data_IF_755571681958
#
_entry.id   IF_755571681958
#
_cell.length_a   1.000
_cell.length_b   1.000
_cell.length_c   1.000
_cell.angle_alpha   90.00
_cell.angle_beta   90.00
_cell.angle_gamma   90.00
#
_symmetry.space_group_name_H-M   'P 1'
#
loop_
_entity.id
_entity.type
_entity.pdbx_description
1 polymer ?
#
# COMPACT_ATOMS: atom_id res chain seq x y z
N UNK A 1 19.56 -6.18 24.42
CA UNK A 1 19.40 -7.38 25.85
C UNK A 1 20.41 -8.19 25.95
N UNK A 2 20.48 -8.38 26.72
CA UNK A 2 21.44 -9.85 27.41
C UNK A 2 20.23 -10.26 28.74
N UNK A 3 19.92 -11.55 28.40
CA UNK A 3 18.95 -12.39 29.37
C UNK A 3 20.14 -13.72 29.72
N UNK A 4 20.03 -14.17 30.82
CA UNK A 4 20.84 -15.64 30.98
C UNK A 4 19.76 -15.92 32.15
N UNK A 5 19.75 -18.06 31.58
CA UNK A 5 19.08 -18.69 32.58
C UNK A 5 20.06 -19.63 32.72
N UNK A 6 19.83 -19.94 34.36
CA UNK A 6 21.08 -21.22 34.52
C UNK A 6 19.83 -22.79 34.30
N UNK A 7 20.21 -23.18 33.49
CA UNK A 7 19.49 -25.18 33.63
C UNK A 7 19.81 -25.71 34.71
N UNK A 8 18.98 -26.37 35.53
CA UNK A 8 19.06 -27.44 36.72
C UNK A 8 19.21 -28.22 36.23
N UNK A 9 19.66 -29.52 35.58
CA UNK A 9 20.18 -30.38 35.18
C UNK A 9 20.93 -31.22 36.39
N UNK A 10 20.81 -31.43 37.49
CA UNK A 10 21.72 -32.17 38.37
C UNK A 10 22.61 -33.72 37.94
N UNK A 11 21.39 -34.24 37.12
CA UNK A 11 22.31 -35.73 36.76
C UNK A 11 23.01 -35.88 35.28
N UNK A 12 23.37 -34.61 35.14
CA UNK A 12 24.17 -34.33 33.39
C UNK A 12 25.63 -34.32 34.33
N UNK A 13 25.85 -33.01 35.22
CA UNK A 13 27.42 -32.25 35.66
C UNK A 13 27.12 -31.53 36.55
N UNK A 14 28.09 -31.87 37.92
CA UNK A 14 28.49 -30.86 38.69
C UNK A 14 28.13 -29.08 38.80
N UNK A 15 28.59 -29.08 36.99
CA UNK A 15 28.80 -27.54 37.14
C UNK A 15 26.79 -27.49 36.39
N UNK A 16 26.41 -26.30 36.84
CA UNK A 16 25.35 -25.94 35.98
C UNK A 16 25.44 -24.99 34.29
N UNK A 17 24.82 -25.61 33.19
CA UNK A 17 25.43 -24.42 32.04
C UNK A 17 24.38 -23.42 32.36
N UNK A 18 25.03 -22.26 32.08
CA UNK A 18 24.37 -20.94 31.87
C UNK A 18 24.15 -20.81 30.03
N UNK A 19 22.69 -20.29 30.44
CA UNK A 19 22.20 -19.98 28.88
C UNK A 19 22.02 -18.79 28.47
N UNK A 20 22.70 -17.97 27.76
CA UNK A 20 23.14 -16.64 27.49
C UNK A 20 22.26 -16.31 26.09
N UNK A 21 21.40 -15.14 26.43
CA UNK A 21 20.34 -15.20 25.12
C UNK A 21 21.03 -13.64 24.73
N UNK A 22 21.91 -13.03 23.76
CA UNK A 22 22.08 -12.20 23.58
C UNK A 22 20.91 -11.45 22.17
N UNK A 23 20.70 -10.52 22.53
CA UNK A 23 19.74 -9.84 21.41
C UNK A 23 20.56 -8.37 21.43
N UNK A 24 20.92 -8.18 19.74
CA UNK A 24 21.47 -6.84 19.34
C UNK A 24 20.09 -6.35 18.71
N UNK A 25 20.37 -5.05 18.85
CA UNK A 25 19.66 -3.94 18.53
C UNK A 25 19.82 -3.53 17.14
N UNK A 26 19.04 -3.33 16.47
CA UNK A 26 19.38 -2.79 14.74
C UNK A 26 19.70 -1.66 14.90
N UNK A 27 20.28 -0.76 14.35
CA UNK A 27 21.14 0.60 14.17
C UNK A 27 19.80 1.25 13.54
N UNK A 28 19.54 2.65 14.42
CA UNK A 28 18.52 3.50 13.34
C UNK A 28 18.40 3.22 11.87
N UNK A 29 19.54 3.77 11.24
CA UNK A 29 19.91 3.57 9.97
C UNK A 29 19.46 2.71 9.29
N UNK A 30 19.34 1.76 10.09
CA UNK A 30 18.60 0.06 9.03
C UNK A 30 17.25 -0.16 9.40
N UNK A 31 16.74 0.74 10.46
CA UNK A 31 15.04 0.30 10.99
C UNK A 31 14.40 0.13 9.56
N UNK A 32 14.27 1.31 8.49
CA UNK A 32 14.06 1.42 7.36
C UNK A 32 14.23 0.56 6.18
N UNK A 33 13.20 -0.24 6.05
CA UNK A 33 13.41 -0.76 4.50
C UNK A 33 12.66 -0.36 3.15
N UNK A 34 11.86 0.34 3.28
CA UNK A 34 11.27 0.91 2.22
C UNK A 34 11.18 2.91 2.79
N UNK A 35 11.19 3.72 1.71
CA UNK A 35 10.86 5.22 1.84
C UNK A 35 9.19 4.57 2.15
N UNK A 36 8.87 5.31 2.64
CA UNK A 36 6.88 5.88 2.83
C UNK A 36 6.38 6.07 1.68
N UNK A 37 5.35 5.86 1.18
CA UNK A 37 4.56 6.23 0.68
C UNK A 37 2.98 5.93 0.83
N UNK A 38 2.70 7.30 0.29
CA UNK A 38 1.03 7.77 0.36
C UNK A 38 0.27 7.09 -0.27
N UNK A 39 -1.20 6.49 0.41
CA UNK A 39 -2.41 5.84 -0.19
C UNK A 39 -3.23 6.52 0.17
N UNK A 40 -4.54 5.98 -0.55
CA UNK A 40 -5.97 6.65 -0.13
C UNK A 40 -6.38 7.58 0.23
N UNK A 41 -5.91 8.59 -0.70
CA UNK A 41 -6.08 10.13 -0.45
C UNK A 41 -7.20 10.24 -0.29
N UNK A 42 -8.22 9.99 0.24
CA UNK A 42 -9.89 10.28 0.48
C UNK A 42 -10.51 10.41 1.57
N UNK A 43 -11.59 11.24 1.94
CA UNK A 43 -12.30 11.71 2.75
C UNK A 43 -11.67 12.74 3.95
N UNK A 44 -10.87 13.25 3.44
CA UNK A 44 -10.28 14.29 3.53
C UNK A 44 -9.03 14.10 4.60
N UNK A 45 -8.46 13.15 4.43
CA UNK A 45 -7.15 11.86 4.83
C UNK A 45 -6.38 11.84 3.75
N UNK A 46 -4.98 10.77 4.32
CA UNK A 46 -4.31 10.53 3.59
C UNK A 46 -3.67 8.76 4.60
N UNK A 47 -3.35 7.88 3.68
CA UNK A 47 -2.55 6.80 4.53
C UNK A 47 -1.46 6.73 4.01
N UNK A 48 -0.18 6.91 5.24
CA UNK A 48 1.15 6.73 4.98
C UNK A 48 1.32 5.08 5.44
N UNK A 49 1.82 4.46 4.77
CA UNK A 49 2.35 3.34 4.70
C UNK A 49 4.15 3.13 4.42
N UNK A 50 4.75 2.70 5.22
CA UNK A 50 6.22 2.03 4.99
C UNK A 50 6.48 0.61 5.54
N UNK A 51 8.09 0.26 5.51
CA UNK A 51 7.98 -0.95 6.15
C UNK A 51 9.66 -1.02 6.57
N UNK A 52 9.40 -1.94 7.60
CA UNK A 52 10.96 -1.87 8.36
C UNK A 52 11.06 -3.33 8.48
N UNK A 53 12.45 -3.05 8.55
CA UNK A 53 13.54 -4.50 8.71
C UNK A 53 13.10 -5.67 9.99
N UNK A 54 12.48 -5.08 11.21
CA UNK A 54 12.41 -5.25 12.35
C UNK A 54 11.48 -4.91 12.63
N UNK A 55 10.58 -6.05 13.79
CA UNK A 55 9.33 -5.01 13.99
C UNK A 55 9.29 -3.63 15.41
N UNK A 56 8.59 -3.19 14.73
CA UNK A 56 8.53 -1.73 15.71
C UNK A 56 7.32 -1.42 16.28
N UNK A 57 7.48 -0.27 17.05
CA UNK A 57 6.03 0.50 17.49
C UNK A 57 6.35 1.69 16.41
N UNK A 58 5.20 2.35 15.76
CA UNK A 58 5.67 2.85 14.64
C UNK A 58 4.59 4.55 14.91
N UNK A 59 4.59 5.36 14.62
CA UNK A 59 3.83 6.83 14.66
C UNK A 59 4.07 8.00 13.55
N UNK A 60 3.39 8.06 12.87
CA UNK A 60 3.62 9.52 11.89
C UNK A 60 3.42 11.03 12.57
N UNK A 61 4.61 11.72 12.59
CA UNK A 61 4.62 13.19 12.87
C UNK A 61 4.03 14.19 11.83
N UNK A 62 2.93 14.85 11.98
CA UNK A 62 2.67 15.83 10.81
C UNK A 62 1.83 17.09 11.09
N UNK A 63 1.78 17.63 10.20
CA UNK A 63 1.63 19.30 10.54
C UNK A 63 1.82 20.32 9.22
N UNK A 64 0.96 21.68 9.42
CA UNK A 64 1.36 22.19 8.15
C UNK A 64 2.62 23.15 8.68
N UNK A 65 2.95 23.26 9.58
CA UNK A 65 4.47 23.77 10.13
C UNK A 65 5.44 22.43 10.56
N UNK A 66 6.83 22.68 10.76
CA UNK A 66 8.00 21.97 11.10
C UNK A 66 8.00 21.90 12.50
N UNK A 67 6.96 22.50 13.03
CA UNK A 67 7.22 22.93 14.82
C UNK A 67 6.09 22.46 15.52
N UNK A 68 4.82 22.60 14.63
CA UNK A 68 3.82 22.29 15.52
C UNK A 68 3.31 20.76 14.72
N UNK A 69 3.94 20.06 15.60
CA UNK A 69 3.66 18.90 14.90
C UNK A 69 2.76 17.60 16.18
N UNK A 70 1.17 16.68 14.79
CA UNK A 70 0.54 15.91 16.05
C UNK A 70 1.23 14.84 15.57
N UNK A 71 0.91 13.59 16.45
CA UNK A 71 1.10 12.62 16.27
C UNK A 71 -0.03 11.88 16.09
N UNK A 72 -0.13 10.41 14.79
CA UNK A 72 -0.85 9.68 14.09
C UNK A 72 -0.27 8.37 14.75
N UNK A 73 -0.92 7.66 15.21
CA UNK A 73 -0.84 6.08 14.87
C UNK A 73 -1.88 5.01 15.32
N UNK A 74 -1.80 4.02 14.39
CA UNK A 74 -3.22 3.06 14.79
C UNK A 74 -3.38 2.44 16.06
N UNK A 75 -4.64 2.80 16.07
CA UNK A 75 -5.27 1.84 17.34
C UNK A 75 -6.40 1.47 16.87
N UNK A 76 -6.57 -0.15 17.39
CA UNK A 76 -7.76 -0.66 17.44
C UNK A 76 -7.70 -1.66 18.61
N UNK A 77 -9.46 -1.34 19.08
CA UNK A 77 -9.76 -1.79 20.44
C UNK A 77 -8.94 -1.38 21.19
N UNK A 78 -8.70 -0.40 21.49
CA UNK A 78 -7.50 0.47 22.26
C UNK A 78 -6.56 -0.02 22.30
N UNK A 79 -6.06 -1.02 21.94
CA UNK A 79 -4.66 -1.30 21.74
C UNK A 79 -3.57 -0.88 20.43
N UNK A 80 -2.39 -0.22 20.32
CA UNK A 80 -1.63 0.43 19.28
C UNK A 80 -1.21 -0.60 18.37
N UNK A 81 -1.66 -0.54 17.47
CA UNK A 81 -0.80 -1.43 16.22
C UNK A 81 0.49 -1.11 15.66
N UNK A 82 1.52 -2.53 16.81
CA UNK A 82 2.66 -2.69 16.52
C UNK A 82 3.59 -3.97 16.99
N UNK A 83 4.85 -4.27 16.17
CA UNK A 83 5.49 -5.69 16.19
C UNK A 83 5.45 -6.27 15.21
N UNK A 84 5.04 -5.13 14.55
CA UNK A 84 4.94 -5.56 12.90
C UNK A 84 5.97 -5.03 11.51
N UNK A 85 6.02 -6.13 10.68
CA UNK A 85 7.28 -5.15 9.58
C UNK A 85 6.75 -4.26 8.81
N UNK A 86 5.35 -4.03 8.72
CA UNK A 86 4.33 -3.48 7.75
C UNK A 86 3.72 -2.37 8.61
N UNK A 87 3.69 -1.25 8.29
CA UNK A 87 3.67 0.03 9.00
C UNK A 87 2.33 0.70 8.08
N UNK A 88 1.09 0.81 8.64
CA UNK A 88 0.15 1.49 7.88
C UNK A 88 -0.77 2.46 9.14
N UNK A 89 -0.55 3.77 8.69
CA UNK A 89 -0.95 4.57 9.73
C UNK A 89 -1.92 5.87 8.58
N UNK A 90 -3.43 5.80 9.15
CA UNK A 90 -4.11 7.02 8.40
C UNK A 90 -3.98 8.05 9.07
N UNK A 91 -3.89 9.34 8.62
CA UNK A 91 -4.26 10.80 8.69
C UNK A 91 -5.61 11.28 8.26
N UNK A 92 -6.46 11.58 9.42
CA UNK A 92 -7.48 11.85 8.95
C UNK A 92 -7.71 13.28 9.71
N UNK A 93 -9.10 14.16 9.25
CA UNK A 93 -9.51 15.28 9.36
C UNK A 93 -8.67 16.47 8.79
N UNK A 94 -7.79 16.23 8.10
CA UNK A 94 -6.87 17.26 6.98
C UNK A 94 -7.73 17.95 6.44
N UNK A 95 -7.52 19.08 6.04
CA UNK A 95 -7.78 20.67 5.65
C UNK A 95 -7.35 20.43 3.98
N UNK A 96 -8.62 20.35 3.03
CA UNK A 96 -8.04 20.20 1.34
C UNK A 96 -7.29 21.59 1.37
N UNK A 97 -6.63 21.59 0.41
CA UNK A 97 -5.86 22.68 -0.38
C UNK A 97 -4.63 22.60 0.21
N UNK A 98 -4.29 22.49 1.58
CA UNK A 98 -3.17 22.98 2.61
C UNK A 98 -2.32 22.04 2.43
N UNK A 99 -1.11 22.12 2.14
CA UNK A 99 0.36 21.52 1.98
C UNK A 99 0.16 21.19 3.83
N UNK A 100 0.61 19.60 3.69
CA UNK A 100 1.63 19.03 4.81
C UNK A 100 2.68 18.67 4.96
N UNK A 101 3.40 18.65 5.92
CA UNK A 101 4.63 18.05 6.44
C UNK A 101 4.29 16.88 7.46
N UNK A 102 5.43 15.72 6.88
CA UNK A 102 5.31 14.50 7.90
C UNK A 102 6.77 13.91 7.64
N UNK A 103 6.75 13.40 8.78
CA UNK A 103 7.45 11.86 9.07
C UNK A 103 7.42 11.06 9.46
N UNK A 104 7.59 9.95 8.99
CA UNK A 104 7.43 8.59 9.85
C UNK A 104 8.82 8.23 10.65
N UNK A 105 8.55 7.32 11.99
CA UNK A 105 9.13 7.39 13.16
C UNK A 105 8.60 5.96 13.73
N UNK A 106 9.85 5.05 13.80
CA UNK A 106 10.00 3.94 14.33
C UNK A 106 10.42 3.30 15.06
N UNK A 107 10.66 2.77 15.97
CA UNK A 107 11.37 2.57 17.12
C UNK A 107 11.36 0.72 17.46
N UNK A 108 12.65 0.34 17.20
CA UNK A 108 12.76 -1.15 17.49
C UNK A 108 11.39 -1.64 18.29
N UNK A 109 11.52 -2.87 18.54
CA UNK A 109 11.00 -3.81 19.30
C UNK A 109 11.37 -5.25 19.32
N UNK A 110 12.64 -4.78 20.48
CA UNK A 110 13.91 -5.86 20.52
C UNK A 110 13.01 -7.49 20.92
N UNK A 111 11.92 -7.16 21.99
CA UNK A 111 11.39 -7.96 22.71
C UNK A 111 9.83 -7.82 23.45
N UNK A 112 8.70 -8.46 23.11
CA UNK A 112 7.43 -8.51 23.32
C UNK A 112 6.93 -9.41 23.94
N UNK A 113 7.00 -9.04 25.24
CA UNK A 113 5.87 -10.46 26.36
C UNK A 113 5.26 -9.58 27.13
N UNK A 114 4.35 -10.94 27.40
CA UNK A 114 3.02 -10.36 28.31
C UNK A 114 3.94 -9.26 29.36
N UNK A 115 4.56 -9.52 29.92
CA UNK A 115 4.74 -8.35 31.17
C UNK A 115 6.26 -7.45 31.05
N UNK A 116 6.75 -7.85 29.83
CA UNK A 116 8.30 -7.39 29.63
C UNK A 116 8.37 -6.87 27.91
N UNK A 117 8.54 -5.81 28.05
CA UNK A 117 8.93 -4.88 26.38
C UNK A 117 10.11 -4.61 26.36
N UNK A 118 11.03 -5.15 25.44
CA UNK A 118 12.68 -3.60 25.47
C UNK A 118 12.63 -3.16 24.24
N UNK A 119 12.74 -2.12 24.08
CA UNK A 119 12.90 -0.95 22.62
C UNK A 119 14.02 -1.43 22.63
N UNK A 120 15.06 -0.85 21.08
CA UNK A 120 15.94 -0.96 20.11
C UNK A 120 16.08 1.18 20.17
N UNK A 121 16.93 1.09 19.10
CA UNK A 121 16.39 2.39 18.25
C UNK A 121 15.44 3.01 18.23
N UNK A 122 15.45 4.50 17.89
CA UNK A 122 14.42 5.11 16.81
C UNK A 122 14.90 5.64 15.51
N UNK A 123 14.74 4.95 14.30
CA UNK A 123 14.60 5.74 13.18
C UNK A 123 13.98 6.99 13.30
N UNK A 124 14.08 7.55 12.39
CA UNK A 124 13.00 9.13 11.93
C UNK A 124 13.49 9.11 10.83
N UNK A 125 12.63 9.69 9.85
CA UNK A 125 12.31 9.80 8.03
C UNK A 125 13.08 11.36 8.45
N UNK A 126 13.22 11.66 6.80
CA UNK A 126 13.33 12.88 6.28
C UNK A 126 11.86 13.42 6.62
N UNK A 127 12.10 14.65 6.16
CA UNK A 127 10.19 15.64 6.07
C UNK A 127 9.90 15.26 4.55
N UNK A 128 9.04 14.91 4.63
CA UNK A 128 8.18 14.34 3.15
C UNK A 128 7.33 15.73 3.15
N UNK A 129 6.49 15.86 2.15
CA UNK A 129 4.59 16.83 2.09
C UNK A 129 4.12 16.50 1.23
N UNK A 130 3.00 16.15 1.30
CA UNK A 130 1.45 16.35 0.52
C UNK A 130 0.53 17.18 0.47
N UNK A 131 -0.17 17.69 -0.69
CA UNK A 131 -1.01 18.28 -0.46
C UNK A 131 -2.25 17.70 -0.83
N UNK A 132 -3.67 17.42 -0.44
CA UNK A 132 -4.91 16.89 -0.85
C UNK A 132 -6.11 17.52 -1.74
N UNK A 133 -6.56 17.26 -2.71
CA UNK A 133 -7.52 18.34 -3.88
C UNK A 133 -8.29 19.09 -3.07
N UNK A 134 -8.79 20.03 -3.03
CA UNK A 134 -9.49 20.97 -2.39
C UNK A 134 -11.40 19.97 -3.74
N UNK A 135 -12.40 20.32 -3.00
CA UNK A 135 -13.13 19.88 -3.87
C UNK A 135 -13.70 20.54 -5.11
N UNK A 136 -13.30 21.91 -5.08
CA UNK A 136 -13.57 22.79 -6.18
C UNK A 136 -12.68 22.85 -7.29
N UNK A 137 -11.68 21.69 -7.43
CA UNK A 137 -10.62 21.14 -7.96
C UNK A 137 -11.09 20.72 -9.66
N UNK A 138 -11.33 21.47 -10.62
CA UNK A 138 -11.85 20.74 -11.52
C UNK A 138 -10.73 19.82 -12.47
N UNK A 139 -9.61 20.31 -12.30
CA UNK A 139 -8.14 20.23 -12.95
C UNK A 139 -7.68 19.59 -12.85
N UNK A 140 -6.84 17.70 -13.10
CA UNK A 140 -5.22 17.52 -12.28
C UNK A 140 -5.21 16.49 -13.62
N UNK A 141 -4.02 16.23 -13.26
CA UNK A 141 -3.39 15.10 -13.97
C UNK A 141 -2.90 14.08 -13.43
N UNK A 142 -3.26 12.60 -14.05
CA UNK A 142 -3.29 11.64 -13.51
C UNK A 142 -2.01 10.60 -14.40
N UNK A 143 -1.03 10.20 -13.95
CA UNK A 143 -0.02 9.42 -14.62
C UNK A 143 -0.62 7.95 -14.33
N UNK A 144 -1.20 7.06 -15.25
CA UNK A 144 -1.31 5.70 -14.77
C UNK A 144 -0.19 4.67 -16.02
N UNK A 145 0.06 3.82 -14.96
CA UNK A 145 1.28 2.69 -15.58
C UNK A 145 0.38 1.17 -15.50
N UNK A 146 0.79 0.80 -16.92
CA UNK A 146 -0.09 -0.69 -16.77
C UNK A 146 0.63 -1.54 -17.46
N UNK A 147 0.63 -2.63 -17.17
CA UNK A 147 1.46 -3.69 -17.53
C UNK A 147 2.71 -3.69 -17.85
N UNK A 148 3.42 -3.68 -16.33
CA UNK A 148 5.22 -3.37 -16.31
C UNK A 148 5.79 -4.75 -16.22
N UNK A 149 4.85 -5.29 -16.03
CA UNK A 149 5.81 -6.88 -15.68
C UNK A 149 7.11 -7.49 -14.69
N UNK A 150 7.18 -6.61 -13.81
CA UNK A 150 8.03 -5.99 -13.27
C UNK A 150 9.39 -5.76 -13.99
N UNK A 151 8.88 -5.29 -15.73
CA UNK A 151 10.25 -4.67 -15.86
C UNK A 151 11.11 -3.17 -15.39
N UNK A 152 12.01 -3.06 -14.89
CA UNK A 152 12.70 -1.75 -14.80
C UNK A 152 12.94 -1.01 -15.65
N UNK A 153 13.53 -1.49 -16.59
CA UNK A 153 13.71 -0.80 -17.79
C UNK A 153 12.72 -0.05 -18.44
N UNK A 154 11.11 -0.94 -18.75
CA UNK A 154 10.22 -0.56 -19.03
C UNK A 154 9.25 1.01 -18.25
N UNK A 155 9.68 0.65 -16.83
CA UNK A 155 9.54 1.54 -16.50
C UNK A 155 10.10 2.68 -16.15
N UNK A 156 11.82 2.67 -16.27
CA UNK A 156 12.21 4.07 -16.55
C UNK A 156 12.09 4.42 -17.66
N UNK A 157 11.76 3.78 -18.53
CA UNK A 157 11.50 4.63 -20.24
C UNK A 157 10.58 5.23 -20.28
N UNK A 158 8.91 4.90 -19.59
CA UNK A 158 7.62 5.47 -19.28
C UNK A 158 7.87 6.46 -18.67
N UNK A 159 8.53 6.21 -17.52
CA UNK A 159 8.48 7.35 -16.62
C UNK A 159 9.79 8.93 -17.05
N UNK A 160 10.50 8.56 -17.73
CA UNK A 160 11.14 9.55 -18.69
C UNK A 160 9.98 10.16 -19.75
N UNK A 161 9.17 9.38 -20.09
CA UNK A 161 8.26 10.63 -20.80
C UNK A 161 7.41 11.31 -19.90
N UNK A 162 7.28 11.22 -18.93
CA UNK A 162 6.61 11.71 -17.75
C UNK A 162 6.93 12.91 -16.50
N UNK A 163 7.98 12.81 -16.51
CA UNK A 163 8.62 12.78 -15.14
C UNK A 163 8.64 14.52 -14.57
N UNK A 164 8.56 15.41 -16.18
CA UNK A 164 8.85 16.45 -16.28
C UNK A 164 7.22 16.98 -16.14
N UNK A 165 6.23 16.40 -15.93
CA UNK A 165 4.95 16.83 -16.01
C UNK A 165 4.82 16.53 -14.37
N UNK A 166 3.56 17.94 -13.84
CA UNK A 166 3.22 18.14 -12.81
C UNK A 166 1.63 17.31 -12.46
N UNK A 167 1.74 15.40 -11.55
CA UNK A 167 0.73 15.06 -11.53
C UNK A 167 0.04 15.31 -10.16
N UNK A 168 -1.14 14.50 -10.01
CA UNK A 168 -1.49 14.93 -8.66
C UNK A 168 -1.47 13.51 -7.72
N UNK A 169 -1.89 12.16 -8.84
CA UNK A 169 -1.52 10.90 -8.22
C UNK A 169 -1.13 9.91 -9.06
N UNK A 170 -0.76 8.98 -8.99
CA UNK A 170 -0.50 7.72 -9.84
C UNK A 170 -1.27 6.49 -9.34
N UNK A 171 -1.29 6.14 -10.62
CA UNK A 171 -1.94 4.70 -11.21
C UNK A 171 -1.50 3.25 -11.25
N UNK A 172 -1.17 2.31 -10.33
CA UNK A 172 -0.40 1.17 -11.25
C UNK A 172 -1.95 0.21 -11.32
N UNK A 173 -1.89 0.25 -12.62
CA UNK A 173 -3.44 -0.24 -12.92
C UNK A 173 -3.01 -1.72 -13.56
N UNK A 174 -2.82 -2.75 -12.32
CA UNK A 174 -2.53 -3.88 -12.79
C UNK A 174 -1.11 -4.08 -13.80
N UNK A 175 -1.21 -5.82 -13.04
CA UNK A 175 0.19 -6.42 -14.23
C UNK A 175 1.55 -5.51 -14.05
N UNK A 176 2.21 -5.45 -13.11
CA UNK A 176 3.34 -4.01 -12.15
C UNK A 176 3.64 -5.06 -11.48
N UNK A 177 3.08 -6.19 -10.34
CA UNK A 177 4.06 -6.79 -9.43
C UNK A 177 3.47 -7.72 -10.14
N UNK A 178 3.89 -8.97 -10.83
CA UNK A 178 3.73 -10.13 -11.46
C UNK A 178 4.16 -11.26 -10.25
N UNK A 179 2.95 -12.10 -10.43
CA UNK A 179 3.57 -13.42 -9.59
C UNK A 179 4.71 -13.43 -8.42
N UNK A 180 4.06 -12.91 -7.56
CA UNK A 180 4.66 -12.51 -6.41
C UNK A 180 5.12 -13.84 -5.48
N UNK A 181 6.00 -14.26 -5.55
CA UNK A 181 7.06 -15.36 -5.07
C UNK A 181 6.92 -15.37 -3.28
N UNK A 182 6.92 -14.50 -2.77
CA UNK A 182 7.01 -14.04 -1.22
C UNK A 182 7.13 -12.39 -0.74
N UNK A 183 7.40 -12.09 0.17
CA UNK A 183 7.18 -10.74 0.58
C UNK A 183 8.22 -9.89 -0.03
N UNK A 184 9.44 -10.56 0.23
CA UNK A 184 11.13 -10.11 -0.24
C UNK A 184 10.82 -9.60 -1.54
N UNK A 185 10.56 -10.08 -2.66
CA UNK A 185 10.09 -9.98 -4.07
C UNK A 185 8.98 -8.79 -4.26
N UNK A 186 8.14 -8.72 -3.51
CA UNK A 186 7.05 -7.89 -3.71
C UNK A 186 7.54 -6.81 -2.97
N UNK A 187 8.23 -6.64 -2.15
CA UNK A 187 8.26 -5.43 -1.52
C UNK A 187 9.98 -4.51 -2.47
N UNK A 188 10.37 -5.61 -3.08
CA UNK A 188 11.40 -4.72 -4.13
C UNK A 188 10.88 -3.60 -5.04
N UNK A 189 10.02 -4.96 -5.72
CA UNK A 189 8.93 -4.05 -6.74
C UNK A 189 8.13 -3.43 -6.16
N UNK A 190 7.67 -2.94 -5.33
CA UNK A 190 6.98 -2.20 -4.99
C UNK A 190 7.65 -0.99 -4.73
N UNK A 191 8.94 -0.95 -3.55
CA UNK A 191 9.61 0.15 -3.60
C UNK A 191 10.18 0.83 -4.77
N UNK A 192 10.61 0.25 -5.88
CA UNK A 192 10.96 0.70 -7.06
C UNK A 192 9.82 1.15 -7.67
N UNK A 193 8.89 1.08 -8.15
CA UNK A 193 7.73 1.50 -8.06
C UNK A 193 7.32 2.88 -7.56
N UNK A 194 7.29 2.81 -6.46
CA UNK A 194 7.44 3.95 -5.27
C UNK A 194 8.16 5.47 -5.60
N UNK A 195 9.56 4.63 -5.41
CA UNK A 195 10.21 5.86 -5.45
C UNK A 195 10.92 6.21 -7.08
N UNK A 196 10.58 5.59 -7.75
CA UNK A 196 10.09 6.28 -9.39
C UNK A 196 9.51 7.12 -9.47
N UNK A 197 8.49 7.11 -8.69
CA UNK A 197 6.84 8.16 -9.04
C UNK A 197 7.08 8.89 -7.99
N UNK A 198 8.02 9.31 -6.87
CA UNK A 198 7.87 10.24 -5.90
C UNK A 198 6.36 9.94 -5.01
N UNK A 199 6.55 8.46 -5.02
CA UNK A 199 5.18 8.26 -3.68
C UNK A 199 5.03 8.75 -2.26
N UNK A 200 6.17 8.95 -1.71
CA UNK A 200 6.43 9.87 -1.04
C UNK A 200 5.94 11.36 -0.90
N UNK A 201 5.30 11.75 -1.93
CA UNK A 201 4.81 13.16 -2.18
C UNK A 201 3.57 13.22 -2.73
N UNK A 202 3.12 12.31 -3.64
CA UNK A 202 2.55 11.76 -4.48
C UNK A 202 1.41 10.64 -4.10
N UNK A 203 0.19 10.76 -3.52
CA UNK A 203 -0.55 9.17 -3.37
C UNK A 203 -0.46 8.53 -5.22
N UNK A 204 -0.57 6.99 -4.48
CA UNK A 204 -0.31 6.02 -5.26
C UNK A 204 -1.62 5.27 -5.20
N UNK A 205 -1.97 4.67 -6.22
CA UNK A 205 -3.48 3.79 -6.28
C UNK A 205 -2.78 2.60 -6.80
N UNK A 206 -3.21 1.33 -6.34
CA UNK A 206 -2.90 -0.10 -7.21
C UNK A 206 -4.44 -0.44 -7.62
N UNK A 207 -4.15 -0.81 -8.46
CA UNK A 207 -5.19 -1.98 -8.91
C UNK A 207 -4.76 -3.29 -9.43
N UNK A 208 -5.00 -4.45 -8.85
CA UNK A 208 -4.44 -5.54 -9.27
C UNK A 208 -4.35 -5.92 -10.44
N UNK A 209 -3.73 -6.77 -11.31
CA UNK A 209 -4.47 -7.34 -13.28
C UNK A 209 -4.11 -8.65 -12.10
N UNK A 210 -4.36 -9.48 -13.50
CA UNK A 210 -4.40 -11.15 -13.33
C UNK A 210 -3.23 -11.75 -13.13
N UNK A 211 -1.96 -11.11 -13.24
CA UNK A 211 -1.11 -11.64 -12.66
C UNK A 211 -0.48 -11.34 -11.44
N UNK A 212 -1.09 -10.39 -10.54
CA UNK A 212 -1.21 -10.60 -9.09
C UNK A 212 -1.49 -10.93 -7.92
N UNK A 213 -2.66 -11.95 -9.04
CA UNK A 213 -3.61 -12.90 -8.35
C UNK A 213 -2.88 -14.54 -8.33
N UNK A 214 -1.76 -14.81 -8.55
CA UNK A 214 -0.87 -16.01 -8.86
C UNK A 214 0.39 -15.87 -7.95
N UNK A 215 0.94 -17.23 -7.71
CA UNK A 215 2.01 -17.38 -6.89
C UNK A 215 1.57 -16.84 -5.34
N UNK A 216 2.63 -17.53 -4.70
CA UNK A 216 2.31 -17.87 -3.19
C UNK A 216 2.35 -16.67 -2.35
N UNK A 217 2.86 -15.35 -2.81
CA UNK A 217 2.45 -14.20 -2.24
C UNK A 217 0.86 -13.40 -2.35
N UNK A 218 0.75 -13.93 -3.34
CA UNK A 218 -0.66 -13.03 -4.52
C UNK A 218 -1.67 -12.46 -3.20
N UNK A 219 -2.31 -12.89 -2.16
CA UNK A 219 -2.94 -12.78 -1.30
C UNK A 219 -2.06 -11.80 -0.55
N UNK A 220 -0.59 -12.07 -0.01
CA UNK A 220 -0.04 -10.78 0.80
C UNK A 220 -0.06 -9.64 0.07
N UNK A 221 0.08 -9.69 -1.03
CA UNK A 221 -0.01 -8.13 -1.49
C UNK A 221 -1.19 -7.33 -0.93
N UNK A 222 -2.19 -7.83 -0.27
CA UNK A 222 -3.07 -6.84 0.37
C UNK A 222 -2.21 -6.15 1.38
N UNK A 223 -1.79 -6.64 2.42
CA UNK A 223 -0.81 -6.01 3.31
C UNK A 223 -0.25 -4.83 2.81
N UNK A 224 0.46 -4.80 1.80
CA UNK A 224 1.17 -3.89 1.36
C UNK A 224 0.24 -2.54 0.50
N UNK A 225 -1.07 -2.61 0.64
CA UNK A 225 -1.61 -1.78 -0.01
C UNK A 225 -2.98 -0.73 0.98
N UNK A 226 -3.31 0.22 0.55
CA UNK A 226 -4.59 0.95 1.65
C UNK A 226 -5.34 0.81 0.45
N UNK A 227 -6.45 -0.11 -0.05
CA UNK A 227 -7.70 0.36 -0.49
C UNK A 227 -9.02 1.00 -0.27
N UNK A 228 -9.79 1.84 -1.08
CA UNK A 228 -10.32 2.40 -0.78
C UNK A 228 -12.02 1.86 -0.46
N UNK A 229 -11.79 1.78 0.41
CA UNK A 229 -12.98 1.34 1.40
C UNK A 229 -12.45 -0.09 2.20
N UNK A 230 -11.39 -0.70 1.77
CA UNK A 230 -10.59 -1.71 2.21
C UNK A 230 -11.11 -3.05 1.29
N UNK A 231 -11.43 -2.73 -0.05
CA UNK A 231 -11.55 -3.61 -1.12
C UNK A 231 -11.07 -3.33 -2.24
N UNK A 232 -10.78 -4.19 -2.99
CA UNK A 232 -9.70 -4.31 -4.06
C UNK A 232 -10.43 -3.39 -5.49
N UNK A 233 -11.87 -3.14 -4.93
CA UNK A 233 -12.49 -1.95 -5.53
C UNK A 233 -13.11 -1.21 -5.10
N UNK A 234 -13.52 0.28 -5.65
CA UNK A 234 -13.75 0.88 -5.01
C UNK A 234 -14.01 2.43 -5.80
N UNK A 235 -14.99 3.41 -5.04
CA UNK A 235 -14.65 5.16 -6.41
C UNK A 235 -14.38 5.95 -4.77
N UNK A 236 -13.89 7.09 -5.68
CA UNK A 236 -13.83 8.28 -4.45
C UNK A 236 -13.55 9.65 -5.20
N UNK A 237 -13.93 10.74 -5.10
CA UNK A 237 -13.75 12.17 -5.22
C UNK A 237 -12.20 12.56 -5.86
N UNK A 238 -12.27 12.95 -7.39
CA UNK A 238 -10.80 14.22 -6.60
C UNK A 238 -10.77 15.13 -7.20
N UNK A 239 -11.06 16.13 -6.46
CA UNK A 239 -11.70 17.49 -7.04
C UNK A 239 -13.82 17.13 -7.55
N UNK A 240 -14.24 18.14 -8.34
CA UNK A 240 -15.34 17.44 -8.99
C UNK A 240 -15.41 16.02 -9.63
N UNK A 241 -14.12 15.27 -9.58
CA UNK A 241 -14.10 14.10 -11.11
C UNK A 241 -14.55 13.15 -9.70
N UNK A 242 -15.52 12.27 -10.40
CA UNK A 242 -15.53 10.26 -9.73
C UNK A 242 -14.80 9.71 -10.33
N UNK A 243 -13.97 9.27 -9.77
CA UNK A 243 -13.10 7.96 -9.84
C UNK A 243 -13.38 6.84 -9.48
N UNK A 244 -14.00 5.73 -10.25
CA UNK A 244 -14.37 4.31 -9.98
C UNK A 244 -13.33 3.35 -10.55
N UNK A 245 -12.60 2.53 -9.45
CA UNK A 245 -11.57 1.54 -9.79
C UNK A 245 -12.44 0.16 -9.90
N UNK A 246 -12.55 -0.40 -10.60
CA UNK A 246 -12.70 -2.18 -10.48
C UNK A 246 -11.43 -3.16 -10.85
N UNK A 247 -12.04 -4.10 -9.93
CA UNK A 247 -10.50 -5.34 -9.66
C UNK A 247 -11.18 -6.38 -10.63
N UNK A 248 -9.99 -6.79 -11.62
CA UNK A 248 -10.38 -7.58 -13.30
C UNK A 248 -10.57 -8.96 -12.53
N UNK A 249 -10.34 -9.46 -10.65
CA UNK A 249 -10.32 -10.60 -10.57
C UNK A 249 -8.99 -11.58 -11.11
N UNK A 250 -9.31 -12.11 -12.42
CA UNK A 250 -8.78 -13.03 -13.02
C UNK A 250 -9.49 -13.05 -14.75
N UNK A 251 -8.77 -12.92 -15.90
CA UNK A 251 -8.77 -12.92 -17.39
C UNK A 251 -9.33 -14.49 -17.97
N UNK A 252 -9.56 -15.29 -17.12
CA UNK A 252 -9.68 -16.58 -17.12
C UNK A 252 -10.65 -17.47 -16.38
N UNK A 253 -12.10 -18.39 -16.80
CA UNK A 253 -12.80 -18.49 -16.03
C UNK A 253 -12.19 -19.52 -15.01
N UNK A 254 -12.79 -19.38 -13.69
CA UNK A 254 -12.47 -20.67 -12.37
C UNK A 254 -12.20 -21.70 -12.37
N UNK A 255 -12.70 -22.40 -13.70
CA UNK A 255 -12.50 -23.50 -13.33
C UNK A 255 -11.28 -23.88 -14.22
N UNK A 256 -10.15 -22.58 -14.85
CA UNK A 256 -9.55 -22.87 -15.91
C UNK A 256 -8.30 -24.27 -14.47
N UNK A 257 -7.37 -24.40 -15.62
CA UNK A 257 -6.67 -25.62 -14.59
C UNK A 257 -5.75 -25.10 -13.86
N UNK A 258 -4.98 -23.75 -14.43
CA UNK A 258 -3.62 -23.10 -13.46
C UNK A 258 -4.32 -22.34 -12.40
N UNK A 259 -5.41 -22.55 -12.11
CA UNK A 259 -5.50 -22.52 -10.73
C UNK A 259 -5.75 -23.19 -9.86
N UNK A 260 -6.04 -24.78 -10.16
CA UNK A 260 -6.21 -25.86 -9.68
C UNK A 260 -7.43 -25.96 -8.04
N UNK A 261 -8.30 -25.23 -8.44
CA UNK A 261 -9.14 -24.80 -7.60
C UNK A 261 -9.18 -24.04 -6.56
N UNK A 262 -8.26 -22.86 -6.95
CA UNK A 262 -7.87 -22.26 -6.07
C UNK A 262 -8.10 -20.60 -5.79
N UNK A 263 -9.27 -20.53 -6.86
CA UNK A 263 -9.54 -18.98 -7.43
C UNK A 263 -11.24 -19.56 -7.58
N UNK A 264 -11.75 -18.26 -7.01
CA UNK A 264 -13.12 -18.31 -7.22
C UNK A 264 -13.61 -16.73 -7.31
N UNK A 265 -13.82 -16.09 -8.65
CA UNK A 265 -13.90 -14.80 -8.52
C UNK A 265 -14.96 -14.12 -8.99
N UNK A 266 -16.10 -15.69 -9.01
CA UNK A 266 -17.92 -14.95 -9.14
C UNK A 266 -18.26 -14.60 -8.32
N UNK A 267 -18.41 -14.54 -6.91
CA UNK A 267 -18.96 -13.61 -6.04
C UNK A 267 -17.95 -12.27 -6.31
N UNK A 268 -17.01 -11.95 -6.00
CA UNK A 268 -15.78 -10.67 -6.38
C UNK A 268 -16.57 -10.70 -7.76
N UNK A 269 -17.10 -10.67 -8.72
CA UNK A 269 -17.85 -10.19 -10.02
C UNK A 269 -19.29 -9.71 -9.63
N UNK A 270 -20.14 -10.42 -9.11
CA UNK A 270 -21.33 -10.00 -8.97
C UNK A 270 -20.99 -9.25 -7.83
N UNK A 271 -20.18 -9.05 -6.41
CA UNK A 271 -20.14 -8.05 -5.82
C UNK A 271 -19.64 -6.53 -6.25
N UNK A 272 -19.14 -6.63 -7.35
CA UNK A 272 -18.55 -5.64 -8.07
C UNK A 272 -19.76 -5.17 -8.43
N UNK A 273 -20.56 -5.73 -9.48
CA UNK A 273 -21.50 -5.41 -10.30
C UNK A 273 -22.68 -4.84 -9.55
N UNK A 274 -22.90 -5.24 -8.01
CA UNK A 274 -23.84 -4.93 -6.95
C UNK A 274 -23.40 -3.18 -6.53
N UNK A 275 -22.09 -3.20 -6.36
CA UNK A 275 -21.24 -1.70 -6.27
C UNK A 275 -21.16 -0.98 -7.04
N UNK A 276 -21.16 -1.28 -8.55
CA UNK A 276 -21.36 -0.75 -9.78
C UNK A 276 -22.54 0.10 -9.95
N UNK A 277 -23.96 -0.65 -9.89
CA UNK A 277 -24.93 -0.25 -9.51
C UNK A 277 -25.10 0.54 -8.82
N UNK A 278 -25.53 0.62 -7.10
CA UNK A 278 -25.16 1.39 -5.95
C UNK A 278 -24.11 2.96 -6.62
N UNK A 279 -23.31 2.43 -7.14
CA UNK A 279 -21.96 3.48 -7.28
C UNK A 279 -22.98 4.63 -8.60
N UNK A 280 -23.08 3.87 -9.06
CA UNK A 280 -24.36 4.87 -10.20
C UNK A 280 -25.60 5.43 -9.47
N UNK A 281 -25.92 4.74 -8.77
CA UNK A 281 -27.03 5.56 -8.11
C UNK A 281 -26.90 6.39 -7.47
N UNK A 282 -25.36 6.57 -6.71
CA UNK A 282 -25.41 7.85 -5.48
C UNK A 282 -25.17 9.15 -5.97
N UNK A 283 -25.36 9.48 -5.03
CA UNK A 283 -25.31 11.00 -5.41
C UNK A 283 -24.10 11.55 -5.37
N UNK A 284 -22.74 11.28 -5.28
CA UNK A 284 -21.99 10.93 -5.90
C UNK A 284 -21.28 11.13 -6.74
N UNK A 285 -21.54 9.93 -7.30
CA UNK A 285 -21.90 10.01 -8.51
C UNK A 285 -22.42 10.82 -9.52
N UNK A 286 -24.21 11.40 -9.30
CA UNK A 286 -24.48 11.78 -10.21
C UNK A 286 -23.94 13.40 -9.84
N UNK A 287 -23.74 13.67 -9.02
CA UNK A 287 -23.24 15.30 -9.10
C UNK A 287 -21.61 15.75 -9.41
N UNK A 288 -20.92 14.24 -9.61
CA UNK A 288 -19.77 14.61 -10.18
C UNK A 288 -19.64 15.39 -11.96
N UNK A 289 -18.71 16.62 -12.26
CA UNK A 289 -18.92 16.62 -13.42
C UNK A 289 -18.61 15.87 -14.00
N UNK A 290 -17.26 15.32 -14.04
CA UNK A 290 -16.81 14.13 -14.74
C UNK A 290 -16.54 12.49 -13.99
N UNK A 291 -16.17 11.92 -14.67
CA UNK A 291 -16.60 10.09 -14.41
C UNK A 291 -15.90 9.61 -15.01
N UNK A 292 -14.51 8.74 -14.24
CA UNK A 292 -13.93 8.39 -14.83
C UNK A 292 -13.83 6.72 -14.40
N UNK A 293 -13.90 5.43 -15.06
CA UNK A 293 -13.70 4.61 -14.90
C UNK A 293 -12.16 3.62 -14.91
N UNK A 294 -11.11 3.14 -14.00
CA UNK A 294 -10.10 2.24 -14.16
C UNK A 294 -10.69 1.19 -13.92
N UNK A 295 -10.09 0.27 -14.94
CA UNK A 295 -10.20 -1.52 -14.98
C UNK A 295 -8.84 -2.00 -15.95
N UNK A 296 -8.28 -2.79 -15.35
CA UNK A 296 -7.18 -3.29 -15.93
C UNK A 296 -7.59 -4.01 -16.85
N UNK A 297 -8.51 -5.03 -17.29
CA UNK A 297 -8.79 -5.86 -18.44
C UNK A 297 -9.79 -4.97 -19.05
N UNK A 298 -9.62 -4.80 -20.38
CA UNK A 298 -11.49 -4.24 -20.68
C UNK A 298 -11.94 -5.07 -20.72
N UNK A 299 -13.23 -4.22 -20.15
CA UNK A 299 -14.76 -4.64 -20.12
C UNK A 299 -15.48 -4.29 -21.50
N UNK A 300 -15.60 -3.51 -22.37
CA UNK A 300 -16.07 -3.51 -23.64
C UNK A 300 -14.99 -3.96 -24.78
N UNK A 301 -15.56 -4.75 -25.75
CA UNK A 301 -14.98 -5.12 -27.05
C UNK A 301 -15.58 -6.32 -27.80
N UNK A 302 -15.87 -6.35 -28.76
CA UNK A 302 -16.40 -6.98 -29.81
C UNK A 302 -15.19 -8.02 -30.35
N UNK A 303 -15.76 -9.59 -30.11
CA UNK A 303 -14.93 -10.69 -30.28
C UNK A 303 -14.44 -11.39 -28.94
N UNK A 304 -13.75 -12.75 -28.71
CA UNK A 304 -13.40 -13.89 -27.59
C UNK A 304 -12.19 -13.34 -27.51
N UNK A 305 -11.62 -12.34 -27.80
CA UNK A 305 -10.49 -11.64 -27.59
C UNK A 305 -10.44 -10.75 -26.54
N UNK A 306 -10.23 -10.53 -25.17
CA UNK A 306 -10.73 -9.19 -24.59
C UNK A 306 -9.49 -8.19 -25.16
N UNK A 307 -8.38 -8.75 -25.36
CA UNK A 307 -6.99 -7.96 -25.33
C UNK A 307 -7.21 -6.86 -27.07
N UNK A 308 -8.08 -7.27 -28.12
CA UNK A 308 -7.96 -6.40 -29.16
C UNK A 308 -9.30 -6.00 -29.35
N UNK A 309 -10.09 -5.95 -28.12
CA UNK A 309 -11.56 -5.26 -28.34
C UNK A 309 -11.32 -3.76 -27.99
N UNK A 310 -10.60 -3.27 -27.28
CA UNK A 310 -10.40 -1.49 -26.45
C UNK A 310 -9.75 -0.97 -27.90
N UNK A 311 -11.10 -0.36 -28.56
CA UNK A 311 -10.25 0.90 -29.41
C UNK A 311 -9.35 1.51 -28.76
N UNK A 312 -7.79 1.40 -29.15
CA UNK A 312 -6.81 2.41 -28.41
C UNK A 312 -7.15 3.80 -29.28
N UNK A 313 -7.05 4.60 -28.42
CA UNK A 313 -7.08 5.88 -29.54
C UNK A 313 -5.82 6.21 -29.77
N UNK A 314 -6.20 6.29 -31.22
CA UNK A 314 -4.87 6.50 -32.39
C UNK A 314 -4.65 7.97 -32.23
#
# INVERSE_FOLDING_TARGET
>A
SISSRVWDEPAASDHRPIITDIIFNQPAGKIFRTEPYLQNPVGNGITVMWQTTVPTYSWVEYGTDKEHLQKARTIVDGQVICNDLQNKIRLDGLEPGKTYYYRVCSQEIMLYQAYKKVFGETAVSDFHTFTLPTTTDTDFTAIIFNDLHKHSETLQALYKQVKDLKYDFVVFNGDCIDDPANHDEATCFLSELNETVGADRVPVFYIRGNHEIRNAYSIGLRSLFDYVGDKTYGAFNWGDTRIVMLDCGEDKPDTHWVYYGLNDFSDLRKAQAGFLKEELASRAFKKASKRVLIHHVPIFGKGDCLLYTSPSPR
#
